data_IF_217209999389
#
_entry.id   IF_217209999389
#
_cell.length_a   1.000
_cell.length_b   1.000
_cell.length_c   1.000
_cell.angle_alpha   90.00
_cell.angle_beta   90.00
_cell.angle_gamma   90.00
#
_symmetry.space_group_name_H-M   'P 1'
#
loop_
_entity.id
_entity.type
_entity.pdbx_description
1 polymer ?
#
# COMPACT_ATOMS: atom_id res chain seq x y z
N UNK A 1 -1.05 6.36 30.76
CA UNK A 1 -1.55 7.38 30.13
C UNK A 1 -3.38 7.06 30.52
N UNK A 2 -4.03 8.28 31.55
CA UNK A 2 -4.91 8.75 31.94
C UNK A 2 -5.91 9.00 30.96
N UNK A 3 -6.94 8.74 30.76
CA UNK A 3 -8.36 9.52 30.07
C UNK A 3 -9.31 9.45 31.20
N UNK A 4 -9.87 11.03 31.41
CA UNK A 4 -11.38 10.99 32.08
C UNK A 4 -12.45 10.65 31.19
N UNK A 5 -12.70 9.35 31.53
CA UNK A 5 -13.44 8.57 30.85
C UNK A 5 -13.37 7.24 31.06
N UNK A 6 -14.58 6.58 31.69
CA UNK A 6 -14.55 5.28 31.99
C UNK A 6 -15.25 4.19 31.08
N UNK A 7 -14.38 3.11 30.16
CA UNK A 7 -14.53 2.53 29.14
C UNK A 7 -15.48 1.21 29.57
N UNK A 8 -15.58 1.24 31.03
CA UNK A 8 -16.15 -0.55 31.51
C UNK A 8 -17.42 -0.65 30.34
N UNK A 9 -18.11 0.09 30.11
CA UNK A 9 -19.56 0.01 29.40
C UNK A 9 -19.24 0.06 27.94
N UNK A 10 -18.41 0.03 27.52
CA UNK A 10 -18.19 0.58 26.17
C UNK A 10 -17.47 -0.76 25.15
N UNK A 11 -15.89 -0.96 26.21
CA UNK A 11 -14.89 -1.88 25.84
C UNK A 11 -14.67 -2.99 26.84
N UNK A 12 -14.20 -3.56 26.40
CA UNK A 12 -14.29 -4.38 27.81
C UNK A 12 -12.71 -4.62 28.28
N UNK A 13 -12.45 -4.90 29.46
CA UNK A 13 -11.33 -4.07 30.02
C UNK A 13 -10.17 -4.82 29.44
N UNK A 14 -8.94 -5.12 29.36
CA UNK A 14 -7.85 -5.68 29.01
C UNK A 14 -7.56 -5.12 27.55
N UNK A 15 -7.23 -6.53 26.74
CA UNK A 15 -6.77 -6.14 25.03
C UNK A 15 -8.02 -6.25 24.81
N UNK A 16 -8.26 -5.24 23.50
CA UNK A 16 -9.47 -5.00 22.92
C UNK A 16 -9.34 -4.91 21.52
N UNK A 17 -9.73 -5.31 20.15
CA UNK A 17 -9.93 -5.63 19.23
C UNK A 17 -10.53 -4.14 18.50
N UNK A 18 -9.89 -3.32 17.88
CA UNK A 18 -10.68 -2.22 17.47
C UNK A 18 -10.47 -2.10 16.13
N UNK A 19 -11.46 -2.66 15.03
CA UNK A 19 -11.46 -2.72 13.73
C UNK A 19 -12.67 -1.23 13.40
N UNK A 20 -12.92 -1.45 12.36
CA UNK A 20 -14.12 -0.63 11.51
C UNK A 20 -15.18 0.18 11.85
N UNK A 21 -15.77 -1.56 12.08
CA UNK A 21 -16.84 -1.82 12.58
C UNK A 21 -17.32 -1.26 14.17
N UNK A 22 -16.15 -1.71 14.44
CA UNK A 22 -16.37 -0.78 16.39
C UNK A 22 -15.81 0.75 16.40
N UNK A 23 -14.97 0.87 15.61
CA UNK A 23 -15.07 2.72 14.94
C UNK A 23 -16.18 3.43 15.11
N UNK A 24 -17.07 2.88 13.90
CA UNK A 24 -18.48 3.49 13.56
C UNK A 24 -19.44 3.71 14.13
N UNK A 25 -19.49 2.14 15.26
CA UNK A 25 -20.29 1.89 16.38
C UNK A 25 -20.28 3.13 17.69
N UNK A 26 -19.04 3.31 17.96
CA UNK A 26 -17.61 4.16 19.02
C UNK A 26 -17.84 5.62 18.49
N UNK A 27 -18.43 5.69 17.55
CA UNK A 27 -17.57 7.47 16.80
C UNK A 27 -18.10 7.94 17.76
N UNK A 28 -16.96 9.14 17.36
CA UNK A 28 -16.60 10.08 18.33
C UNK A 28 -17.58 11.16 19.09
N UNK A 29 -18.92 11.14 18.15
CA UNK A 29 -20.20 11.92 18.79
C UNK A 29 -20.59 10.73 19.88
N UNK A 30 -20.61 9.40 20.04
CA UNK A 30 -20.58 8.77 21.02
C UNK A 30 -20.13 8.49 21.85
N UNK A 31 -18.20 8.62 21.76
CA UNK A 31 -17.04 8.16 22.45
C UNK A 31 -16.17 8.81 22.31
N UNK A 32 -16.20 9.86 22.78
CA UNK A 32 -15.12 10.70 22.31
C UNK A 32 -13.72 10.57 22.79
N UNK A 33 -13.70 9.67 24.01
CA UNK A 33 -12.18 9.55 24.74
C UNK A 33 -11.94 8.06 23.90
N UNK A 34 -12.67 7.22 22.95
CA UNK A 34 -11.71 6.31 22.07
C UNK A 34 -10.90 6.61 21.02
N UNK A 35 -11.57 8.46 20.11
CA UNK A 35 -10.35 8.59 19.79
C UNK A 35 -9.45 9.57 20.45
N UNK A 36 -9.70 10.01 21.26
CA UNK A 36 -8.84 11.33 22.01
C UNK A 36 -7.75 9.90 22.57
N UNK A 37 -7.89 8.96 22.92
CA UNK A 37 -6.91 7.85 23.23
C UNK A 37 -6.30 7.52 22.40
N UNK A 38 -6.58 6.67 21.15
CA UNK A 38 -6.04 6.82 19.50
C UNK A 38 -5.19 7.52 19.10
N UNK A 39 -5.45 8.44 19.16
CA UNK A 39 -4.22 9.93 18.15
C UNK A 39 -3.29 10.51 19.35
N UNK A 40 -3.62 10.19 21.42
CA UNK A 40 -2.69 10.55 22.09
C UNK A 40 -1.29 9.38 21.90
N UNK A 41 -2.10 8.33 21.96
CA UNK A 41 -1.44 7.16 21.73
C UNK A 41 -0.22 6.99 20.75
N UNK A 42 -1.06 7.90 19.32
CA UNK A 42 -0.35 7.42 18.22
C UNK A 42 0.80 8.90 18.75
N UNK A 43 0.39 9.83 18.96
CA UNK A 43 1.52 11.10 19.34
C UNK A 43 2.34 10.74 19.61
N UNK A 44 2.45 9.79 21.32
CA UNK A 44 3.27 9.12 21.83
C UNK A 44 4.36 8.53 21.54
N UNK A 45 3.55 7.37 20.41
CA UNK A 45 4.18 6.57 19.47
C UNK A 45 5.44 7.15 18.30
N UNK A 46 4.63 7.68 18.40
CA UNK A 46 5.26 8.69 17.21
C UNK A 46 7.35 9.93 17.62
N UNK A 47 6.53 10.05 18.94
CA UNK A 47 7.65 10.52 19.71
C UNK A 47 8.81 9.43 20.15
N UNK A 48 8.63 8.34 20.53
CA UNK A 48 9.19 7.23 20.87
C UNK A 48 10.04 6.86 19.81
N UNK A 49 9.28 6.54 18.54
CA UNK A 49 10.02 6.06 17.70
C UNK A 49 10.93 7.04 16.52
N UNK A 50 10.83 8.53 17.33
CA UNK A 50 11.26 9.68 16.97
C UNK A 50 10.77 10.27 15.39
N UNK A 51 9.72 10.17 14.92
CA UNK A 51 9.24 9.96 13.70
C UNK A 51 8.94 11.26 13.62
N UNK A 52 9.02 11.72 11.78
CA UNK A 52 8.57 13.41 11.41
C UNK A 52 6.84 13.04 11.64
N UNK A 53 6.19 12.08 11.13
CA UNK A 53 4.30 12.01 10.85
C UNK A 53 4.07 10.67 11.77
N UNK A 54 2.95 11.16 12.48
CA UNK A 54 2.20 10.53 13.35
C UNK A 54 1.57 9.39 12.39
N UNK A 55 1.96 8.27 12.74
CA UNK A 55 1.54 6.99 11.88
C UNK A 55 0.24 6.27 12.01
N UNK A 56 -0.35 6.41 13.45
CA UNK A 56 -1.64 5.96 13.94
C UNK A 56 -2.54 7.02 14.83
N UNK A 57 -3.86 7.37 13.92
CA UNK A 57 -4.57 8.51 14.50
C UNK A 57 -5.97 7.53 14.00
N UNK A 58 -6.86 7.99 15.06
CA UNK A 58 -8.10 7.69 14.42
C UNK A 58 -8.74 7.74 13.11
N UNK A 59 -8.78 8.93 12.85
CA UNK A 59 -8.96 9.55 11.58
C UNK A 59 -8.50 8.36 10.13
N UNK A 60 -6.93 8.26 10.50
CA UNK A 60 -5.93 7.02 9.51
C UNK A 60 -6.90 5.69 9.63
N UNK A 61 -7.13 4.99 11.03
CA UNK A 61 -8.05 3.82 11.29
C UNK A 61 -9.17 3.74 10.26
N UNK A 62 -9.97 4.96 10.17
CA UNK A 62 -11.37 4.78 9.31
C UNK A 62 -11.30 5.24 8.40
N UNK A 63 -10.12 6.09 7.30
CA UNK A 63 -9.69 6.08 5.90
C UNK A 63 -8.83 5.28 5.91
N UNK A 64 -8.29 3.90 6.26
CA UNK A 64 -7.82 3.04 5.59
C UNK A 64 -8.46 1.95 4.90
N UNK A 65 -7.64 1.63 3.91
CA UNK A 65 -8.45 0.53 2.90
C UNK A 65 -7.37 -0.49 3.18
N UNK A 66 -7.06 -1.00 3.98
CA UNK A 66 -5.84 -2.22 4.15
C UNK A 66 -6.55 -2.94 5.30
N UNK A 67 -7.53 -2.73 5.58
CA UNK A 67 -8.12 -3.44 7.04
C UNK A 67 -7.35 -3.03 8.01
N UNK A 68 -7.09 -2.09 8.17
CA UNK A 68 -6.39 -1.82 9.52
C UNK A 68 -6.87 -2.19 10.72
N UNK A 69 -6.67 -2.84 11.65
CA UNK A 69 -6.53 -3.12 13.01
C UNK A 69 -6.11 -2.50 14.01
N UNK A 70 -6.75 -2.19 15.44
CA UNK A 70 -5.92 -1.52 16.32
C UNK A 70 -6.25 -2.28 17.80
N UNK A 71 -5.06 -3.15 18.26
CA UNK A 71 -5.44 -3.70 19.25
C UNK A 71 -4.93 -3.01 20.55
N UNK A 72 -6.24 -2.36 21.48
CA UNK A 72 -5.72 -1.51 22.57
C UNK A 72 -5.95 -2.08 23.86
N UNK A 73 -4.79 -1.60 24.65
CA UNK A 73 -4.83 -2.32 26.28
C UNK A 73 -5.21 -1.34 26.95
N UNK A 74 -6.20 -1.51 28.29
CA UNK A 74 -6.19 -0.53 29.00
C UNK A 74 -6.74 -1.42 29.92
N UNK A 75 -6.79 -0.51 31.05
CA UNK A 75 -7.42 -1.37 32.61
C UNK A 75 -7.98 0.37 33.52
N UNK A 76 -9.22 -0.19 34.18
CA UNK A 76 -9.72 0.69 34.94
C UNK A 76 -9.29 1.54 36.13
N UNK A 77 -8.69 2.86 36.31
CA UNK A 77 -8.69 3.45 37.25
C UNK A 77 -8.69 2.93 38.77
N UNK A 78 -7.86 2.57 39.57
CA UNK A 78 -8.23 1.66 40.42
C UNK A 78 -8.67 2.81 41.45
N UNK A 79 -8.44 4.66 41.56
CA UNK A 79 -8.65 4.90 42.82
C UNK A 79 -9.63 6.15 42.41
N UNK A 80 -9.77 5.90 40.84
CA UNK A 80 -10.72 7.48 40.07
C UNK A 80 -12.06 6.56 39.21
N UNK A 81 -13.21 6.70 40.00
CA UNK A 81 -14.67 5.78 39.38
C UNK A 81 -14.20 6.26 37.30
N UNK A 82 -14.80 7.70 37.16
CA UNK A 82 -14.51 7.75 36.16
C UNK A 82 -13.24 7.84 34.87
N UNK A 83 -12.46 7.24 35.67
CA UNK A 83 -11.18 7.42 34.62
C UNK A 83 -10.49 5.61 34.70
N UNK A 84 -9.46 5.56 32.87
CA UNK A 84 -9.40 4.52 32.71
C UNK A 84 -7.77 4.78 31.95
N UNK A 85 -6.99 3.96 32.37
CA UNK A 85 -5.41 3.91 32.20
C UNK A 85 -5.42 2.88 30.92
N UNK A 86 -5.09 3.64 29.85
CA UNK A 86 -4.44 3.25 28.90
C UNK A 86 -3.08 2.52 28.84
N UNK A 87 -2.74 1.54 28.28
CA UNK A 87 -1.37 0.84 28.60
C UNK A 87 -0.65 0.63 26.85
N UNK A 88 -1.15 0.56 26.00
CA UNK A 88 -0.73 0.29 24.98
C UNK A 88 -1.30 -0.15 23.69
N UNK A 89 -0.99 0.25 22.67
CA UNK A 89 -1.15 -0.48 21.15
C UNK A 89 -0.93 -0.99 20.42
N UNK A 90 -1.22 -1.83 19.65
CA UNK A 90 -0.38 -2.53 18.46
C UNK A 90 -1.57 -2.73 16.78
N UNK A 91 -1.30 -1.99 16.53
CA UNK A 91 -1.66 -1.56 15.01
C UNK A 91 -0.98 -2.61 14.32
N UNK A 92 -1.83 -3.40 13.28
CA UNK A 92 -2.18 -4.30 12.47
C UNK A 92 -2.65 -3.94 11.32
N UNK A 93 -2.44 -5.08 9.76
CA UNK A 93 -3.14 -4.54 8.83
C UNK A 93 -2.57 -5.24 7.36
N UNK A 94 -3.41 -5.99 6.47
CA UNK A 94 -3.00 -6.32 5.65
C UNK A 94 -2.44 -5.96 4.69
N UNK A 95 -1.16 -6.42 4.19
CA UNK A 95 -0.34 -5.74 2.57
C UNK A 95 -0.06 -6.67 1.88
N UNK A 96 -0.46 -6.28 0.46
CA UNK A 96 0.56 -7.28 -0.47
C UNK A 96 2.00 -6.69 -0.79
N UNK A 97 2.59 -7.68 -0.51
CA UNK A 97 4.18 -7.40 -0.20
C UNK A 97 5.05 -8.28 -1.39
N UNK A 98 6.12 -7.62 -2.09
CA UNK A 98 6.72 -8.20 -3.19
C UNK A 98 8.27 -8.81 -2.29
N UNK A 99 8.44 -9.67 -1.96
CA UNK A 99 9.59 -10.31 -0.57
C UNK A 99 10.63 -10.66 -1.55
N UNK A 100 11.81 -10.59 -0.63
CA UNK A 100 13.17 -11.50 -1.43
C UNK A 100 13.56 -12.44 -0.20
N UNK A 101 14.09 -13.66 -0.31
CA UNK A 101 14.44 -14.77 0.37
C UNK A 101 16.09 -14.66 0.24
N UNK A 102 17.01 -15.04 1.08
CA UNK A 102 18.68 -15.10 1.41
C UNK A 102 18.58 -15.67 -0.56
N UNK A 103 18.20 -16.56 -0.96
CA UNK A 103 18.52 -17.38 -2.43
C UNK A 103 17.93 -16.21 -3.26
N UNK A 104 18.00 -15.05 -3.48
CA UNK A 104 17.56 -14.02 -4.27
C UNK A 104 16.15 -14.54 -5.05
N UNK A 105 15.22 -15.01 -4.47
CA UNK A 105 13.82 -15.67 -5.22
C UNK A 105 13.11 -14.40 -4.68
N UNK A 106 12.27 -14.44 -5.79
CA UNK A 106 10.90 -13.31 -5.32
C UNK A 106 10.09 -13.95 -5.12
N UNK A 107 9.04 -13.55 -4.37
CA UNK A 107 7.72 -13.90 -3.40
C UNK A 107 6.89 -12.88 -3.38
N UNK A 108 5.79 -13.44 -3.61
CA UNK A 108 4.17 -12.53 -3.67
C UNK A 108 3.47 -13.31 -2.39
N UNK A 109 3.16 -12.18 -1.59
CA UNK A 109 2.42 -12.55 -0.37
C UNK A 109 1.59 -11.54 0.10
N UNK A 110 0.26 -11.80 0.63
CA UNK A 110 -1.08 -10.86 1.40
C UNK A 110 -0.81 -11.20 2.37
N UNK A 111 0.19 -10.64 3.46
CA UNK A 111 0.52 -10.52 4.64
C UNK A 111 0.15 -10.07 5.69
N UNK A 112 -0.49 -10.12 6.79
CA UNK A 112 -0.95 -9.61 7.95
C UNK A 112 0.51 -8.82 8.68
N UNK A 113 0.49 -7.78 8.71
CA UNK A 113 1.59 -6.90 8.81
C UNK A 113 1.34 -5.99 10.37
N UNK A 114 2.55 -6.06 10.77
CA UNK A 114 2.80 -4.58 12.34
C UNK A 114 2.95 -3.92 11.69
N UNK A 115 2.26 -2.71 12.06
CA UNK A 115 2.38 -1.27 11.61
C UNK A 115 2.61 -0.19 12.36
N UNK A 116 2.10 -0.20 13.83
CA UNK A 116 2.78 0.53 14.60
C UNK A 116 2.70 -0.63 16.26
N UNK A 117 3.51 -0.15 16.96
CA UNK A 117 3.46 -1.21 18.06
C UNK A 117 4.00 -0.15 19.52
N UNK A 118 3.42 0.34 20.75
CA UNK A 118 3.86 0.97 21.48
C UNK A 118 3.22 0.50 23.17
N UNK A 119 3.89 0.49 23.40
CA UNK A 119 3.82 -0.03 25.03
C UNK A 119 4.07 1.99 25.97
N UNK A 120 3.21 2.23 26.95
CA UNK A 120 3.69 3.55 27.15
C UNK A 120 5.06 3.29 28.34
N UNK A 121 5.56 4.58 28.38
CA UNK A 121 6.96 3.98 28.98
C UNK A 121 7.03 3.53 30.48
N UNK A 122 5.89 4.31 31.48
CA UNK A 122 6.01 3.73 32.50
C UNK A 122 5.20 2.41 32.66
N UNK A 123 4.89 1.70 31.64
CA UNK A 123 4.27 0.70 31.58
C UNK A 123 5.71 -0.62 31.28
N UNK A 124 6.75 -0.04 30.69
CA UNK A 124 7.30 -0.89 29.93
C UNK A 124 8.11 -1.96 30.52
N UNK A 125 8.22 -2.61 29.64
CA UNK A 125 9.28 -3.56 30.63
C UNK A 125 8.72 -5.23 31.49
N UNK A 126 7.35 -4.50 31.55
CA UNK A 126 6.37 -5.51 32.89
C UNK A 126 5.43 -6.23 32.14
N UNK A 127 5.96 -7.04 30.69
CA UNK A 127 5.02 -7.95 29.76
C UNK A 127 4.09 -7.92 29.08
N UNK A 128 3.55 -6.65 29.22
CA UNK A 128 1.86 -6.19 28.99
C UNK A 128 2.58 -5.94 27.17
N UNK A 129 3.90 -5.34 26.43
CA UNK A 129 3.83 -6.05 25.09
C UNK A 129 3.62 -7.28 24.98
N UNK A 130 4.08 -8.11 25.49
CA UNK A 130 3.63 -9.76 25.14
C UNK A 130 2.49 -10.24 25.19
N UNK A 131 1.77 -9.69 26.52
CA UNK A 131 0.26 -9.83 26.45
C UNK A 131 -0.83 -9.37 24.89
N UNK A 132 0.08 -8.14 24.37
CA UNK A 132 -1.20 -7.32 23.75
C UNK A 132 -0.23 -8.09 22.32
N UNK A 133 0.80 -8.47 21.85
CA UNK A 133 0.68 -9.29 20.84
C UNK A 133 0.48 -10.60 20.93
N UNK A 134 0.40 -11.53 22.02
CA UNK A 134 0.31 -12.71 22.14
C UNK A 134 -1.58 -12.71 21.92
N UNK A 135 -2.44 -11.69 22.22
CA UNK A 135 -3.75 -11.47 22.02
C UNK A 135 -4.22 -11.25 20.18
N UNK A 136 -3.51 -10.76 20.11
CA UNK A 136 -3.63 -10.19 18.29
C UNK A 136 -2.65 -11.63 17.77
N UNK A 137 -2.36 -12.23 18.01
CA UNK A 137 -1.68 -13.46 17.22
C UNK A 137 -3.32 -14.45 17.78
N UNK A 138 -3.71 -14.84 18.71
CA UNK A 138 -4.88 -15.60 19.08
C UNK A 138 -5.83 -15.24 18.40
N UNK A 139 -6.26 -13.64 18.02
CA UNK A 139 -7.54 -13.08 17.67
C UNK A 139 -7.55 -12.97 16.16
N UNK A 140 -6.76 -13.43 15.59
CA UNK A 140 -5.79 -13.28 14.14
C UNK A 140 -5.49 -14.84 13.70
N UNK A 141 -5.41 -15.47 14.80
CA UNK A 141 -4.87 -17.21 14.16
C UNK A 141 -4.23 -17.04 13.31
N UNK A 142 -3.16 -16.57 13.75
CA UNK A 142 -1.37 -16.72 13.35
C UNK A 142 -0.16 -16.98 14.22
N UNK A 143 0.58 -17.65 13.48
CA UNK A 143 1.89 -17.90 14.49
C UNK A 143 3.07 -16.62 13.85
N UNK A 144 3.84 -16.31 14.65
CA UNK A 144 4.44 -14.86 14.97
C UNK A 144 5.14 -15.07 13.82
N UNK A 145 5.95 -16.30 12.85
CA UNK A 145 6.56 -16.26 12.07
C UNK A 145 5.86 -15.77 10.61
N UNK A 146 4.55 -15.80 10.46
CA UNK A 146 3.71 -15.66 9.35
C UNK A 146 3.22 -13.83 9.39
N UNK A 147 4.04 -13.41 10.38
CA UNK A 147 3.87 -11.63 10.12
C UNK A 147 4.70 -11.08 9.54
N UNK A 148 4.70 -10.00 8.58
CA UNK A 148 5.70 -9.12 8.15
C UNK A 148 5.27 -8.23 9.27
N UNK A 149 6.86 -7.41 9.92
CA UNK A 149 6.77 -6.15 10.61
C UNK A 149 7.55 -4.84 9.63
N UNK A 150 6.88 -3.74 9.25
CA UNK A 150 7.57 -2.52 8.99
C UNK A 150 7.92 -2.03 9.79
N UNK A 151 9.78 -1.46 9.22
CA UNK A 151 10.47 -0.86 10.11
C UNK A 151 10.65 -0.99 11.41
N UNK A 152 10.81 -2.23 11.91
CA UNK A 152 10.94 -2.87 13.45
C UNK A 152 12.15 -2.06 13.87
N UNK A 153 11.71 -1.33 15.10
CA UNK A 153 13.00 -0.82 16.01
C UNK A 153 13.72 -2.16 16.94
N UNK A 154 15.34 -1.73 17.17
CA UNK A 154 16.33 -2.69 17.55
C UNK A 154 15.23 -3.34 18.98
N UNK A 155 15.10 -2.36 20.35
CA UNK A 155 13.87 -3.07 20.77
C UNK A 155 12.80 -3.93 20.72
N UNK A 156 12.61 -3.63 19.40
CA UNK A 156 10.95 -5.09 19.00
C UNK A 156 11.49 -6.27 18.06
N UNK A 157 12.88 -5.74 17.91
CA UNK A 157 13.39 -7.25 17.22
C UNK A 157 14.19 -7.87 18.59
N UNK A 158 14.17 -7.76 19.79
CA UNK A 158 15.09 -8.49 20.64
C UNK A 158 13.47 -8.37 21.51
N UNK A 159 12.27 -8.06 21.45
CA UNK A 159 11.55 -8.54 21.84
C UNK A 159 11.22 -9.65 21.07
N UNK A 160 10.60 -9.67 19.59
CA UNK A 160 9.97 -10.86 19.14
C UNK A 160 11.27 -12.31 19.18
N UNK A 161 12.48 -11.63 19.21
CA UNK A 161 13.56 -12.30 19.54
C UNK A 161 13.15 -13.84 20.93
N UNK A 162 13.18 -13.12 22.05
CA UNK A 162 13.28 -13.44 23.02
C UNK A 162 11.73 -14.16 23.66
N UNK A 163 10.50 -13.81 22.63
CA UNK A 163 9.21 -14.03 23.14
C UNK A 163 8.57 -15.35 22.33
N UNK A 164 9.33 -14.85 21.17
CA UNK A 164 8.93 -16.10 20.10
C UNK A 164 10.01 -16.45 19.13
N UNK A 165 11.46 -16.80 20.17
CA UNK A 165 12.50 -17.39 19.44
C UNK A 165 12.84 -17.27 17.89
N UNK A 166 12.39 -15.85 17.19
CA UNK A 166 12.62 -15.56 15.53
C UNK A 166 13.82 -15.08 15.66
N UNK A 167 14.62 -15.72 14.83
CA UNK A 167 16.15 -15.21 14.64
C UNK A 167 16.81 -14.72 13.12
N UNK A 168 17.79 -14.05 13.13
CA UNK A 168 17.77 -14.03 11.25
C UNK A 168 16.57 -13.22 10.58
N UNK A 169 16.70 -11.82 11.04
CA UNK A 169 15.38 -10.90 10.51
C UNK A 169 16.03 -10.69 8.97
N UNK A 170 15.58 -11.29 7.74
CA UNK A 170 14.99 -11.28 6.60
C UNK A 170 14.68 -9.18 5.84
N UNK A 171 15.45 -8.38 6.42
CA UNK A 171 15.68 -7.18 5.89
C UNK A 171 14.67 -7.20 3.94
N UNK A 172 13.86 -6.35 3.85
CA UNK A 172 13.46 -5.82 2.79
C UNK A 172 13.84 -4.55 1.90
N UNK A 173 14.14 -4.37 0.68
CA UNK A 173 14.41 -2.95 0.12
C UNK A 173 12.99 -1.58 0.72
N UNK A 174 11.83 -2.70 1.22
CA UNK A 174 10.57 -2.11 1.10
C UNK A 174 10.75 -1.54 2.42
N UNK A 175 12.05 -1.62 3.27
CA UNK A 175 11.98 -1.37 4.90
C UNK A 175 10.60 -2.58 5.80
N UNK A 176 10.39 -3.19 5.17
CA UNK A 176 9.44 -4.10 5.89
C UNK A 176 11.03 -5.42 6.17
N UNK A 177 10.71 -6.36 6.92
CA UNK A 177 11.35 -7.37 7.93
C UNK A 177 10.39 -9.09 7.97
N UNK A 178 10.94 -9.85 7.25
CA UNK A 178 10.01 -10.86 7.37
C UNK A 178 11.52 -12.14 8.02
N UNK A 179 11.15 -13.06 8.90
CA UNK A 179 12.20 -13.98 9.32
C UNK A 179 11.87 -15.21 8.35
N UNK A 180 13.09 -15.82 8.90
CA UNK A 180 13.15 -17.49 7.10
C UNK A 180 11.89 -17.75 7.37
N UNK A 181 11.45 -18.35 8.04
CA UNK A 181 10.09 -19.93 8.19
C UNK A 181 9.06 -19.13 7.60
N UNK A 182 8.54 -17.78 7.50
CA UNK A 182 7.43 -16.79 6.53
C UNK A 182 7.58 -17.57 5.28
N UNK A 183 8.78 -17.58 4.11
CA UNK A 183 8.65 -18.02 3.34
C UNK A 183 8.21 -19.90 2.90
N UNK A 184 8.16 -20.06 3.76
CA UNK A 184 8.07 -22.03 3.91
C UNK A 184 6.49 -21.81 3.57
N UNK A 185 5.57 -21.00 3.78
CA UNK A 185 4.11 -21.27 3.68
C UNK A 185 3.55 -20.28 2.34
N UNK A 186 4.79 -19.95 1.86
CA UNK A 186 4.57 -18.89 0.42
C UNK A 186 5.10 -19.69 -0.93
N UNK A 187 5.03 -19.61 -1.87
CA UNK A 187 5.42 -19.85 -3.21
C UNK A 187 6.49 -19.49 -3.89
N UNK A 188 7.42 -19.33 -4.06
CA UNK A 188 8.31 -18.61 -5.12
C UNK A 188 7.58 -18.28 -6.61
N UNK A 189 7.30 -16.88 -7.01
CA UNK A 189 7.05 -16.71 -7.95
C UNK A 189 8.05 -16.81 -9.12
N UNK A 190 7.24 -17.68 -9.84
CA UNK A 190 8.12 -18.28 -11.04
C UNK A 190 8.57 -16.65 -11.67
N UNK A 191 9.77 -16.89 -12.02
CA UNK A 191 10.45 -15.86 -13.18
C UNK A 191 9.64 -15.64 -14.25
N UNK A 192 8.39 -15.50 -14.60
CA UNK A 192 7.75 -15.35 -16.11
C UNK A 192 8.86 -14.36 -16.88
N UNK A 193 9.28 -15.61 -17.33
CA UNK A 193 9.92 -14.96 -18.89
C UNK A 193 8.60 -15.16 -19.53
N UNK A 194 7.88 -13.88 -19.71
CA UNK A 194 6.62 -14.32 -20.91
C UNK A 194 6.97 -15.39 -21.74
N UNK A 195 6.49 -16.42 -21.38
CA UNK A 195 6.12 -17.29 -22.94
C UNK A 195 5.14 -16.91 -24.33
N UNK A 196 5.40 -15.60 -24.25
CA UNK A 196 5.05 -14.80 -25.61
C UNK A 196 5.98 -14.86 -26.46
N UNK A 197 6.31 -15.89 -27.01
CA UNK A 197 7.08 -16.52 -28.32
C UNK A 197 7.47 -17.41 -28.02
N UNK A 198 7.04 -18.73 -28.38
CA UNK A 198 7.33 -19.95 -28.95
C UNK A 198 6.34 -20.77 -29.28
N UNK A 199 5.07 -20.44 -30.19
CA UNK A 199 4.48 -21.22 -30.73
C UNK A 199 4.26 -21.03 -32.31
N UNK A 200 5.58 -20.63 -33.02
CA UNK A 200 5.12 -20.56 -34.30
C UNK A 200 5.67 -22.20 -34.93
N UNK A 201 4.99 -22.69 -36.33
CA UNK A 201 5.45 -24.00 -36.77
C UNK A 201 4.58 -25.81 -36.13
N UNK A 202 3.56 -25.42 -36.43
CA UNK A 202 3.20 -26.98 -36.95
C UNK A 202 2.28 -26.46 -38.16
N UNK A 203 3.00 -26.91 -39.12
CA UNK A 203 2.40 -27.11 -40.78
C UNK A 203 1.53 -28.53 -40.37
N UNK A 204 0.50 -28.45 -40.28
CA UNK A 204 -0.87 -29.44 -41.42
C UNK A 204 -2.18 -28.85 -41.59
N UNK A 205 -1.77 -28.74 -43.13
CA UNK A 205 -3.03 -29.28 -44.06
C UNK A 205 -4.37 -29.50 -43.96
N UNK A 206 -5.32 -28.56 -44.22
CA UNK A 206 -6.65 -28.60 -44.31
C UNK A 206 -7.30 -27.29 -44.92
N UNK A 207 -7.64 -27.44 -46.09
CA UNK A 207 -8.26 -26.28 -47.43
C UNK A 207 -9.47 -25.59 -45.91
N UNK A 208 -10.09 -24.51 -46.76
CA UNK A 208 -10.99 -23.92 -46.81
C UNK A 208 -11.03 -22.54 -47.01
N UNK A 209 -11.89 -22.11 -48.52
CA UNK A 209 -11.75 -20.90 -48.32
C UNK A 209 -12.49 -19.59 -48.06
N UNK A 210 -12.20 -17.88 -48.44
CA UNK A 210 -12.93 -17.22 -48.26
C UNK A 210 -13.74 -16.88 -48.64
N UNK A 211 -15.01 -16.69 -47.94
CA UNK A 211 -16.27 -16.28 -48.56
C UNK A 211 -16.17 -14.77 -48.92
N UNK A 212 -16.14 -13.84 -49.26
CA UNK A 212 -16.20 -12.17 -49.78
C UNK A 212 -18.04 -12.28 -49.69
N UNK A 213 -18.61 -11.70 -48.91
CA UNK A 213 -19.70 -11.06 -49.21
C UNK A 213 -19.90 -9.49 -49.74
N UNK A 214 -20.72 -9.32 -51.51
CA UNK A 214 -21.04 -8.19 -51.83
C UNK A 214 -22.11 -7.23 -51.62
N UNK A 215 -21.72 -6.38 -51.76
CA UNK A 215 -22.42 -4.63 -52.00
C UNK A 215 -23.34 -4.64 -52.90
N UNK A 216 -24.91 -4.45 -52.65
CA UNK A 216 -26.19 -4.90 -53.37
C UNK A 216 -26.67 -3.33 -52.83
N UNK A 217 -27.72 -2.83 -53.79
CA UNK A 217 -27.58 -1.12 -54.36
C UNK A 217 -28.91 -0.37 -54.01
N UNK A 218 -29.02 1.11 -53.70
CA UNK A 218 -30.21 1.90 -53.52
C UNK A 218 -31.36 2.00 -54.37
N UNK A 219 -32.30 1.88 -53.84
CA UNK A 219 -33.45 3.15 -54.41
C UNK A 219 -33.82 4.32 -53.56
N UNK A 220 -34.56 4.98 -54.02
CA UNK A 220 -35.34 6.42 -53.45
C UNK A 220 -36.20 6.53 -52.71
N UNK A 221 -36.53 7.44 -51.78
CA UNK A 221 -37.62 8.34 -51.72
C UNK A 221 -36.84 9.67 -50.72
N UNK A 222 -37.45 11.08 -50.87
CA UNK A 222 -37.69 12.04 -50.31
C UNK A 222 -38.72 12.38 -49.96
N UNK A 223 -39.30 13.88 -49.68
CA UNK A 223 -38.07 14.52 -49.45
C UNK A 223 -39.05 15.11 -47.50
N UNK A 224 -37.93 16.60 -47.21
CA UNK A 224 -38.24 16.81 -46.31
C UNK A 224 -37.27 17.79 -45.72
N UNK A 225 -37.06 19.18 -45.89
CA UNK A 225 -36.69 20.21 -45.91
C UNK A 225 -35.68 20.20 -44.12
N UNK A 226 -34.48 21.23 -44.23
CA UNK A 226 -34.30 22.57 -43.92
C UNK A 226 -32.66 22.60 -44.05
N UNK A 227 -32.42 24.14 -44.02
CA UNK A 227 -30.60 24.21 -44.19
C UNK A 227 -30.11 24.81 -43.26
N UNK A 228 -28.60 24.56 -42.95
CA UNK A 228 -28.20 25.89 -42.49
C UNK A 228 -26.55 25.34 -42.66
N UNK A 229 -25.70 26.63 -43.24
CA UNK A 229 -24.55 26.67 -44.09
C UNK A 229 -23.22 26.57 -42.58
N UNK A 230 -21.95 26.53 -42.74
CA UNK A 230 -20.92 26.84 -42.28
C UNK A 230 -19.86 26.43 -42.89
N UNK A 231 -18.71 27.14 -43.25
CA UNK A 231 -17.92 26.97 -44.02
C UNK A 231 -16.77 25.92 -44.10
N UNK A 232 -16.10 25.76 -45.10
CA UNK A 232 -14.69 24.48 -45.22
C UNK A 232 -13.68 25.38 -45.41
N UNK A 233 -12.35 25.19 -44.57
CA UNK A 233 -11.21 25.43 -45.47
C UNK A 233 -10.11 24.71 -44.40
N UNK A 234 -8.73 24.33 -44.43
CA UNK A 234 -8.22 23.16 -44.87
C UNK A 234 -7.15 22.43 -43.99
N UNK A 235 -7.03 21.10 -43.63
CA UNK A 235 -5.92 20.24 -43.49
C UNK A 235 -4.34 20.41 -42.64
N UNK A 236 -4.60 19.85 -41.60
CA UNK A 236 -3.13 19.34 -41.53
C UNK A 236 -3.26 17.76 -40.81
N UNK A 237 -3.16 16.46 -41.59
CA UNK A 237 -2.91 15.41 -40.77
C UNK A 237 -1.61 15.17 -40.38
N UNK A 238 -1.26 15.06 -38.89
CA UNK A 238 0.01 14.45 -38.81
C UNK A 238 -0.04 13.11 -38.44
N UNK A 239 0.53 12.28 -39.41
CA UNK A 239 0.72 10.74 -38.79
C UNK A 239 1.02 10.74 -37.98
N UNK A 240 0.92 10.78 -36.91
CA UNK A 240 1.88 10.40 -35.65
C UNK A 240 2.55 8.72 -35.77
N UNK A 241 3.16 8.81 -36.17
CA UNK A 241 4.69 7.29 -36.60
C UNK A 241 4.97 7.06 -35.49
N UNK A 242 4.90 6.27 -35.04
CA UNK A 242 5.68 5.16 -34.48
C UNK A 242 6.65 5.53 -33.08
N UNK A 243 6.12 6.07 -31.81
CA UNK A 243 7.36 6.27 -30.89
C UNK A 243 6.70 5.37 -29.87
N UNK A 244 7.68 4.23 -30.36
CA UNK A 244 7.51 3.01 -29.30
C UNK A 244 8.61 3.18 -28.17
N UNK A 245 8.87 3.33 -27.14
CA UNK A 245 10.51 3.74 -25.81
C UNK A 245 11.30 2.22 -26.46
N UNK A 246 10.35 1.31 -26.46
CA UNK A 246 10.93 0.22 -27.23
C UNK A 246 12.32 -0.24 -28.12
N UNK A 247 12.39 0.90 -29.24
CA UNK A 247 13.36 1.10 -30.48
C UNK A 247 14.22 1.91 -29.85
N UNK A 248 14.21 2.47 -29.41
CA UNK A 248 15.19 3.57 -28.48
C UNK A 248 16.23 2.91 -27.57
N UNK A 249 15.14 2.02 -26.81
CA UNK A 249 16.24 0.74 -25.62
C UNK A 249 17.20 -0.08 -26.53
N UNK A 250 16.83 -0.93 -27.37
CA UNK A 250 17.19 -1.67 -28.32
C UNK A 250 18.18 -1.71 -29.69
N UNK A 251 18.20 0.14 -29.86
CA UNK A 251 19.01 0.65 -30.75
C UNK A 251 18.81 0.62 -32.10
N UNK A 252 17.33 0.26 -32.31
CA UNK A 252 16.94 0.61 -33.78
C UNK A 252 15.76 1.45 -34.29
N UNK A 253 16.11 2.37 -33.01
CA UNK A 253 15.36 3.48 -33.80
C UNK A 253 16.26 4.40 -33.27
N UNK A 254 16.54 5.74 -34.39
CA UNK A 254 16.97 6.92 -34.25
C UNK A 254 16.72 7.97 -33.07
N UNK A 255 17.30 8.25 -32.20
CA UNK A 255 16.77 9.38 -31.04
C UNK A 255 16.42 11.00 -32.35
N UNK A 256 15.28 10.95 -31.95
CA UNK A 256 15.18 12.85 -32.50
C UNK A 256 16.05 13.40 -31.75
N UNK A 257 16.56 14.21 -32.77
CA UNK A 257 16.83 15.57 -32.46
C UNK A 257 16.29 16.91 -32.22
N UNK A 258 17.00 17.33 -31.34
CA UNK A 258 16.11 18.23 -30.62
C UNK A 258 16.23 19.51 -31.04
N UNK A 259 15.27 20.10 -31.46
CA UNK A 259 15.31 21.69 -32.29
C UNK A 259 15.68 22.88 -30.91
N UNK A 260 16.80 23.24 -31.57
CA UNK A 260 17.12 24.18 -30.97
C UNK A 260 16.29 25.48 -30.73
N UNK A 261 15.63 25.49 -29.82
CA UNK A 261 14.92 26.71 -29.69
C UNK A 261 15.32 28.23 -28.58
N UNK A 262 15.66 29.33 -29.15
CA UNK A 262 15.98 30.27 -28.64
C UNK A 262 15.25 30.39 -27.21
N UNK A 263 16.30 31.04 -26.17
CA UNK A 263 15.99 31.18 -24.98
C UNK A 263 14.62 31.85 -24.44
N UNK A 264 14.33 32.99 -25.43
CA UNK A 264 13.53 33.96 -24.91
C UNK A 264 11.89 33.16 -25.21
N UNK A 265 12.02 31.98 -26.18
CA UNK A 265 10.47 30.96 -26.93
C UNK A 265 9.74 31.08 -25.19
N UNK A 266 8.78 30.63 -25.63
CA UNK A 266 7.64 29.58 -24.08
C UNK A 266 8.39 28.16 -23.92
N UNK A 267 9.06 27.70 -25.06
CA UNK A 267 9.31 26.22 -25.21
C UNK A 267 10.66 26.53 -24.59
N UNK A 268 11.31 27.82 -24.88
CA UNK A 268 13.11 27.84 -24.96
C UNK A 268 13.23 27.90 -23.59
N UNK A 269 12.58 28.59 -22.69
CA UNK A 269 11.92 29.36 -20.87
C UNK A 269 11.72 27.51 -20.08
N UNK A 270 10.85 26.58 -20.73
CA UNK A 270 10.46 25.28 -20.23
C UNK A 270 11.61 24.54 -20.29
N UNK A 271 12.65 24.72 -21.51
CA UNK A 271 13.70 23.64 -21.25
C UNK A 271 14.82 23.93 -20.28
N UNK A 272 15.11 25.69 -20.40
CA UNK A 272 15.98 25.74 -19.04
C UNK A 272 15.47 25.22 -18.18
N UNK A 273 14.29 25.52 -17.66
CA UNK A 273 13.69 25.19 -16.23
C UNK A 273 13.85 23.54 -15.68
N UNK A 274 13.73 23.31 -16.91
CA UNK A 274 13.51 21.57 -16.56
C UNK A 274 15.10 20.53 -16.56
N UNK A 275 15.47 21.43 -17.54
CA UNK A 275 17.35 20.75 -17.62
C UNK A 275 18.47 21.78 -17.31
N UNK A 276 18.05 22.99 -16.92
CA UNK A 276 19.33 23.79 -16.34
C UNK A 276 19.83 23.89 -14.90
N UNK A 277 19.98 22.32 -14.55
CA UNK A 277 20.84 21.95 -13.32
C UNK A 277 21.72 21.16 -14.07
N UNK A 278 22.97 22.03 -14.30
CA UNK A 278 24.52 21.39 -14.83
C UNK A 278 24.64 20.86 -13.34
N UNK A 279 24.83 19.38 -13.01
CA UNK A 279 25.33 18.69 -12.16
C UNK A 279 26.80 19.59 -11.44
N UNK A 280 26.43 19.65 -10.54
CA UNK A 280 27.61 20.26 -9.61
C UNK A 280 28.33 18.58 -8.72
N UNK A 281 29.41 18.32 -9.63
CA UNK A 281 30.12 17.35 -8.99
C UNK A 281 30.04 16.98 -7.48
#
# INVERSE_FOLDING_TARGET
MEVAYDFTGTLTEGVVKIDLLTLQRLHPRRCWALQWAIDHLGALSTQAQKLRRQLTSYDKLVDSDDEQKLYLMWEKHPEKENCSIIIGMLKVGKKKLFLLNEKQQNYEADALCVLDFFVHESKQRQGFGHVLFDAMLVEEVLQPYQLAIDRPSNPFLCFIQKHYEMKDPVWQSTNFVVFPPFFDDHRPRENGMDRRSLNGNKISSGFHTPSMSEKMPAVSSRPGSRSSSISASPRHAYSYRGDSASGIIHGTAATPSRPNYAPDTPQGRKNTRDFGHTSLW
#
